data_IF_974361172429
#
_entry.id   IF_974361172429
#
_cell.length_a   1.000
_cell.length_b   1.000
_cell.length_c   1.000
_cell.angle_alpha   90.00
_cell.angle_beta   90.00
_cell.angle_gamma   90.00
#
_symmetry.space_group_name_H-M   'P 1'
#
loop_
_entity.id
_entity.type
_entity.pdbx_description
1 polymer ?
#
# COMPACT_ATOMS: atom_id res chain seq x y z
N UNK A 1 57.89 0.92 -53.39
CA UNK A 1 56.85 0.62 -53.14
C UNK A 1 56.70 -0.01 -51.91
N UNK A 2 56.08 0.28 -50.55
CA UNK A 2 56.60 -0.50 -49.08
C UNK A 2 55.08 -1.14 -49.21
N UNK A 3 55.08 -2.61 -48.78
CA UNK A 3 54.34 -3.50 -48.58
C UNK A 3 53.64 -2.68 -46.85
N UNK A 4 52.11 -2.67 -47.19
CA UNK A 4 51.37 -2.44 -45.91
C UNK A 4 50.73 -3.79 -45.32
N UNK A 5 51.45 -4.33 -44.18
CA UNK A 5 50.34 -5.14 -43.97
C UNK A 5 49.96 -4.62 -42.45
N UNK A 6 48.77 -4.56 -42.17
CA UNK A 6 48.34 -4.78 -40.99
C UNK A 6 46.98 -5.17 -40.83
N UNK A 7 46.19 -6.37 -41.03
CA UNK A 7 44.78 -6.43 -40.75
C UNK A 7 44.94 -6.46 -38.93
N UNK A 8 44.54 -5.93 -38.92
CA UNK A 8 43.94 -6.20 -36.64
C UNK A 8 42.47 -5.92 -36.81
N UNK A 9 41.74 -7.20 -36.51
CA UNK A 9 40.55 -7.67 -36.50
C UNK A 9 40.10 -6.71 -35.28
N UNK A 10 39.43 -5.96 -35.59
CA UNK A 10 38.59 -5.50 -34.57
C UNK A 10 36.94 -6.18 -34.09
N UNK A 11 37.62 -6.85 -32.81
CA UNK A 11 36.36 -7.72 -32.02
C UNK A 11 35.29 -7.13 -31.71
N UNK A 12 34.47 -7.64 -32.28
CA UNK A 12 33.15 -6.48 -31.52
C UNK A 12 32.74 -7.46 -30.49
N UNK A 13 32.93 -6.93 -29.49
CA UNK A 13 31.94 -7.39 -28.30
C UNK A 13 30.74 -6.69 -28.16
N UNK A 14 30.13 -7.90 -28.43
CA UNK A 14 28.31 -7.86 -28.48
C UNK A 14 28.39 -8.01 -26.82
N UNK A 15 28.87 -7.24 -25.77
CA UNK A 15 28.02 -6.62 -24.43
C UNK A 15 26.46 -6.70 -24.67
N UNK A 16 25.60 -8.27 -24.98
CA UNK A 16 24.09 -8.17 -24.87
C UNK A 16 23.77 -7.53 -23.60
N UNK A 17 23.32 -6.00 -24.39
CA UNK A 17 22.57 -5.46 -23.64
C UNK A 17 21.32 -6.11 -23.32
N UNK A 18 21.20 -6.83 -22.09
CA UNK A 18 20.15 -7.31 -21.18
C UNK A 18 19.21 -6.25 -21.42
N UNK A 19 18.89 -5.01 -21.75
CA UNK A 19 17.56 -4.57 -21.81
C UNK A 19 16.33 -5.23 -21.32
N UNK A 20 16.53 -5.11 -19.94
CA UNK A 20 15.47 -5.36 -18.88
C UNK A 20 14.35 -3.94 -19.29
N UNK A 21 13.71 -4.19 -20.32
CA UNK A 21 12.70 -3.68 -20.61
C UNK A 21 11.74 -3.39 -19.37
N UNK A 22 12.21 -2.40 -18.54
CA UNK A 22 11.19 -1.86 -17.38
C UNK A 22 10.09 -1.47 -18.10
N UNK A 23 9.50 -2.53 -18.08
CA UNK A 23 7.75 -1.90 -19.02
C UNK A 23 7.60 -1.27 -16.96
N UNK A 24 7.41 -0.43 -17.43
CA UNK A 24 6.74 1.73 -16.84
C UNK A 24 5.39 0.83 -17.05
N UNK A 25 5.05 0.47 -16.31
CA UNK A 25 3.60 0.29 -16.19
C UNK A 25 2.86 1.27 -15.26
N UNK A 26 3.11 2.63 -15.87
CA UNK A 26 2.52 3.76 -15.16
C UNK A 26 0.68 3.78 -15.29
N UNK A 27 0.14 2.60 -14.86
CA UNK A 27 -0.91 2.69 -14.33
C UNK A 27 -0.91 2.46 -12.83
N UNK A 28 -0.76 3.00 -12.12
CA UNK A 28 -0.35 3.56 -10.77
C UNK A 28 -1.87 3.49 -10.01
N UNK A 29 -2.39 2.41 -9.28
CA UNK A 29 -3.45 2.87 -8.19
C UNK A 29 -3.87 3.94 -8.15
N UNK A 30 -4.96 4.76 -8.43
CA UNK A 30 -5.21 6.19 -8.40
C UNK A 30 -4.81 7.14 -7.28
N UNK A 31 -4.52 6.86 -6.15
CA UNK A 31 -4.37 6.92 -5.15
C UNK A 31 -2.74 7.84 -5.26
N UNK A 32 -1.58 7.09 -6.32
CA UNK A 32 -0.58 8.08 -6.86
C UNK A 32 -0.97 8.76 -7.61
N UNK A 33 -1.85 8.76 -8.27
CA UNK A 33 -2.61 9.95 -9.49
C UNK A 33 -2.37 11.64 -8.80
N UNK A 34 -3.00 11.14 -7.35
CA UNK A 34 -3.26 12.81 -6.99
C UNK A 34 -2.32 13.29 -5.71
N UNK A 35 -0.95 11.83 -6.11
CA UNK A 35 -0.07 12.39 -5.32
C UNK A 35 1.09 12.83 -6.92
N UNK A 36 0.95 12.78 -7.62
CA UNK A 36 2.07 13.86 -8.43
C UNK A 36 1.52 15.24 -8.80
N UNK A 37 0.08 15.95 -7.86
CA UNK A 37 0.22 17.28 -7.71
C UNK A 37 1.21 17.65 -5.76
N UNK A 38 0.72 16.05 -5.50
CA UNK A 38 1.54 16.18 -3.75
C UNK A 38 3.27 16.77 -3.82
N UNK A 39 3.39 15.79 -5.10
CA UNK A 39 5.06 15.20 -5.21
C UNK A 39 5.40 17.05 -5.79
N UNK A 40 4.40 17.91 -6.24
CA UNK A 40 5.14 19.43 -6.62
C UNK A 40 5.64 19.93 -5.38
N UNK A 41 5.75 19.61 -4.28
CA UNK A 41 6.05 20.69 -2.80
C UNK A 41 6.87 19.95 -2.40
N UNK A 42 7.58 18.92 -1.56
CA UNK A 42 8.49 18.76 -0.90
C UNK A 42 9.31 17.16 -1.47
N UNK A 43 10.50 17.81 -2.20
CA UNK A 43 11.81 16.86 -2.59
C UNK A 43 12.57 17.74 -1.17
N UNK A 44 12.80 17.05 0.29
CA UNK A 44 14.11 17.23 1.22
C UNK A 44 14.32 15.90 1.41
N UNK A 45 15.03 15.19 1.23
CA UNK A 45 15.59 13.78 1.99
C UNK A 45 15.77 14.17 3.65
N UNK A 46 15.28 13.27 4.48
CA UNK A 46 15.21 13.60 6.09
C UNK A 46 15.58 12.25 6.25
N UNK A 47 16.69 12.08 7.25
CA UNK A 47 17.34 10.64 7.96
C UNK A 47 16.17 10.03 8.90
N UNK A 48 16.20 8.70 8.44
CA UNK A 48 15.06 7.71 8.83
C UNK A 48 16.02 6.87 10.30
N UNK A 49 15.63 7.56 11.53
CA UNK A 49 16.83 7.65 12.85
C UNK A 49 15.85 6.54 13.22
N UNK A 50 14.50 6.22 13.20
CA UNK A 50 14.11 5.44 14.40
C UNK A 50 13.48 3.72 14.20
N UNK A 51 14.29 2.95 13.83
CA UNK A 51 13.85 1.31 13.74
C UNK A 51 13.72 0.57 14.86
N UNK A 52 12.34 0.56 14.93
CA UNK A 52 11.83 -0.19 16.26
C UNK A 52 11.63 -1.75 15.83
N UNK A 53 12.55 -2.36 16.55
CA UNK A 53 12.51 -3.83 15.83
C UNK A 53 11.74 -4.63 17.08
N UNK A 54 11.50 -4.29 18.28
CA UNK A 54 10.81 -4.45 19.12
C UNK A 54 9.05 -4.87 18.95
N UNK A 55 8.62 -3.80 17.45
CA UNK A 55 7.05 -4.04 17.63
C UNK A 55 6.88 -4.92 16.39
N UNK A 56 8.05 -6.35 15.73
CA UNK A 56 7.78 -7.45 15.14
C UNK A 56 8.45 -8.31 15.98
N UNK A 57 7.48 -9.36 16.16
CA UNK A 57 7.94 -10.61 16.80
C UNK A 57 9.10 -11.48 16.03
N UNK A 58 9.88 -12.16 16.80
CA UNK A 58 10.85 -13.21 15.85
C UNK A 58 10.13 -13.77 14.96
N UNK A 59 8.81 -14.89 15.66
CA UNK A 59 8.14 -15.76 14.73
C UNK A 59 7.74 -14.86 13.33
N UNK A 60 7.07 -13.71 13.74
CA UNK A 60 6.36 -12.83 12.40
C UNK A 60 7.49 -12.29 11.59
N UNK A 61 8.73 -12.02 12.13
CA UNK A 61 10.18 -11.40 11.63
C UNK A 61 10.27 -12.70 10.43
N UNK A 62 10.34 -13.49 11.09
CA UNK A 62 10.75 -15.04 10.37
C UNK A 62 9.51 -15.27 9.25
N UNK A 63 8.70 -15.51 9.62
CA UNK A 63 7.03 -15.45 8.84
C UNK A 63 7.49 -14.49 7.20
N UNK A 64 7.66 -13.24 7.70
CA UNK A 64 7.94 -12.32 6.45
C UNK A 64 8.97 -12.55 5.98
N UNK A 65 10.00 -12.63 6.33
CA UNK A 65 11.32 -12.91 5.80
C UNK A 65 11.09 -14.48 4.85
N UNK A 66 10.45 -15.76 4.86
CA UNK A 66 10.16 -16.54 4.56
C UNK A 66 8.73 -16.61 3.46
N UNK A 67 7.90 -15.66 3.60
CA UNK A 67 7.15 -14.98 2.38
C UNK A 67 7.74 -14.26 1.22
N UNK A 68 8.74 -14.09 1.57
CA UNK A 68 9.60 -13.19 0.78
C UNK A 68 10.24 -11.78 0.78
N UNK A 69 9.54 -10.66 1.83
CA UNK A 69 9.82 -9.30 1.88
C UNK A 69 11.67 -9.16 1.86
N UNK A 70 11.59 -8.33 1.13
CA UNK A 70 12.69 -7.45 1.15
C UNK A 70 13.46 -7.01 2.33
N UNK A 71 13.15 -6.44 3.55
CA UNK A 71 13.15 -6.41 4.74
C UNK A 71 12.24 -6.22 5.56
N UNK A 72 12.05 -6.67 6.76
CA UNK A 72 11.07 -5.88 7.75
C UNK A 72 11.05 -4.10 7.38
N UNK A 73 9.95 -3.83 7.80
CA UNK A 73 9.69 -2.45 7.78
C UNK A 73 10.62 -1.61 9.10
N UNK A 74 10.23 0.20 8.74
CA UNK A 74 11.14 0.73 9.72
C UNK A 74 10.41 0.85 11.00
N UNK A 75 9.35 1.27 10.82
CA UNK A 75 8.21 0.91 11.94
C UNK A 75 8.92 2.49 13.44
N UNK A 76 8.74 3.54 12.72
CA UNK A 76 8.88 4.75 13.81
C UNK A 76 8.08 4.63 14.30
N UNK A 77 8.45 5.53 15.56
CA UNK A 77 7.82 5.54 16.79
C UNK A 77 7.38 7.19 17.08
N UNK A 78 7.42 7.95 16.23
CA UNK A 78 7.22 9.59 16.10
C UNK A 78 7.22 10.03 14.62
N UNK A 79 6.97 10.89 14.60
CA UNK A 79 6.72 12.04 13.82
C UNK A 79 7.79 12.06 12.83
N UNK A 80 8.15 11.21 12.08
CA UNK A 80 9.05 11.42 10.76
C UNK A 80 9.01 11.99 9.01
N UNK A 81 8.86 13.26 8.90
CA UNK A 81 8.21 13.22 7.43
C UNK A 81 7.47 12.74 7.02
N UNK A 82 6.80 12.22 5.83
CA UNK A 82 5.92 11.81 5.44
C UNK A 82 6.08 10.27 5.35
N UNK A 83 6.48 9.64 6.69
CA UNK A 83 6.41 8.11 6.91
C UNK A 83 5.56 8.10 7.81
N UNK A 84 4.41 6.99 8.04
CA UNK A 84 3.40 6.76 9.44
C UNK A 84 4.30 6.41 10.45
N UNK A 85 3.54 6.24 11.78
CA UNK A 85 4.57 5.88 12.92
C UNK A 85 3.40 5.33 14.13
N UNK A 86 3.71 4.62 14.42
CA UNK A 86 3.12 3.85 15.75
C UNK A 86 2.79 4.77 16.85
N UNK A 87 1.66 5.01 17.08
CA UNK A 87 1.23 5.99 18.24
C UNK A 87 -0.12 6.80 18.08
N UNK A 88 -0.84 7.42 18.43
CA UNK A 88 -2.13 8.01 18.41
C UNK A 88 -1.82 9.46 18.56
N UNK A 89 -0.72 10.14 18.35
CA UNK A 89 -0.79 11.64 18.30
C UNK A 89 -0.69 12.41 17.05
N UNK A 90 -1.14 11.42 16.41
CA UNK A 90 -1.41 12.06 14.66
C UNK A 90 -2.29 12.85 14.75
N UNK A 91 -2.84 13.91 13.57
CA UNK A 91 -3.86 13.91 13.13
C UNK A 91 -4.90 13.14 12.44
N UNK A 92 -4.31 12.33 11.59
CA UNK A 92 -4.66 11.20 10.91
C UNK A 92 -4.54 10.06 12.00
N UNK A 93 -5.05 9.23 12.86
CA UNK A 93 -4.56 7.78 13.66
C UNK A 93 -5.93 7.04 12.52
N UNK A 94 -4.98 5.58 12.55
CA UNK A 94 -5.98 4.25 12.46
C UNK A 94 -5.73 3.39 13.25
N UNK A 95 -6.53 2.87 14.65
CA UNK A 95 -6.16 1.76 15.14
C UNK A 95 -6.86 0.48 14.08
N UNK A 96 -5.42 -0.30 13.90
CA UNK A 96 -5.73 -1.56 13.44
C UNK A 96 -6.04 -2.69 14.60
N UNK A 97 -7.18 -3.93 14.19
CA UNK A 97 -7.90 -4.26 15.48
C UNK A 97 -7.51 -5.87 14.60
N UNK A 98 -6.92 -6.60 14.98
CA UNK A 98 -7.05 -8.26 14.72
C UNK A 98 -8.50 -8.71 15.64
N UNK A 99 -8.82 -8.96 14.42
CA UNK A 99 -10.27 -9.80 14.87
C UNK A 99 -10.22 -11.37 14.41
N UNK A 100 -8.58 -12.12 13.72
CA UNK A 100 -8.73 -13.21 13.45
C UNK A 100 -8.26 -14.10 14.82
N UNK A 101 -8.14 -15.57 14.55
CA UNK A 101 -7.73 -16.23 15.62
C UNK A 101 -6.31 -16.11 15.97
N UNK A 102 -5.62 -16.11 14.94
CA UNK A 102 -4.53 -16.15 14.61
C UNK A 102 -3.19 -14.81 15.19
N UNK A 103 -2.62 -14.56 14.99
CA UNK A 103 -1.60 -13.12 15.44
C UNK A 103 -1.50 -12.91 14.07
N UNK A 104 -1.01 -11.56 13.57
CA UNK A 104 -0.97 -11.36 12.43
C UNK A 104 0.17 -10.09 12.41
N UNK A 105 0.70 -10.06 11.03
CA UNK A 105 1.61 -8.58 10.74
C UNK A 105 1.08 -7.48 9.91
N UNK A 106 0.69 -6.33 10.37
CA UNK A 106 0.01 -5.16 9.63
C UNK A 106 1.42 -5.04 8.64
N UNK A 107 1.13 -4.70 7.45
CA UNK A 107 2.14 -4.33 6.36
C UNK A 107 1.69 -3.08 5.92
N UNK A 108 2.56 -1.89 6.03
CA UNK A 108 1.98 -0.76 5.63
C UNK A 108 2.63 -0.18 4.57
N UNK A 109 2.74 0.28 3.58
CA UNK A 109 3.68 0.66 2.66
C UNK A 109 3.13 1.94 1.56
N UNK A 110 3.82 2.74 1.65
CA UNK A 110 3.68 4.57 0.72
C UNK A 110 3.62 3.90 -0.86
N UNK A 111 3.47 4.95 -1.41
CA UNK A 111 3.30 4.89 -3.09
C UNK A 111 3.43 4.12 -4.14
N UNK A 112 4.67 4.15 -3.71
CA UNK A 112 5.73 3.46 -4.68
C UNK A 112 6.28 1.94 -3.86
N UNK A 113 5.44 1.36 -2.80
CA UNK A 113 5.51 0.17 -1.86
C UNK A 113 4.93 -0.71 -1.74
N UNK A 114 4.20 -1.01 -2.87
CA UNK A 114 3.42 -2.78 -2.89
C UNK A 114 4.45 -3.55 -3.09
N UNK A 115 5.02 -3.43 -3.77
CA UNK A 115 6.37 -4.73 -4.09
C UNK A 115 7.32 -4.44 -2.63
N UNK A 116 6.81 -5.45 -1.55
CA UNK A 116 7.60 -5.30 -0.64
C UNK A 116 8.72 -6.43 -0.89
N UNK A 117 8.42 -7.23 -1.88
CA UNK A 117 10.12 -8.09 -2.39
C UNK A 117 11.33 -7.63 -2.51
N UNK A 118 10.97 -6.29 -3.46
CA UNK A 118 11.83 -5.19 -3.68
C UNK A 118 11.95 -3.46 -2.75
N UNK A 119 10.91 -2.97 -1.92
CA UNK A 119 10.87 -2.10 -1.37
C UNK A 119 10.30 -2.25 -0.28
N UNK A 120 10.77 -1.95 0.57
CA UNK A 120 10.88 -2.09 1.91
C UNK A 120 9.33 -1.28 2.31
N UNK A 121 8.63 -2.06 3.41
CA UNK A 121 7.38 -1.48 3.23
C UNK A 121 7.61 0.24 4.71
N UNK A 122 6.88 0.68 4.81
CA UNK A 122 7.41 1.42 5.96
C UNK A 122 7.29 0.90 7.17
N UNK A 123 5.80 0.62 7.19
CA UNK A 123 5.84 -0.26 8.54
C UNK A 123 5.71 -1.82 8.54
N UNK A 124 5.91 -3.05 9.21
CA UNK A 124 5.53 -4.19 9.24
C UNK A 124 5.87 -4.23 11.29
N UNK A 125 4.18 -4.20 11.41
CA UNK A 125 4.39 -4.47 13.04
C UNK A 125 3.37 -6.17 13.74
N UNK A 126 3.29 -6.52 14.62
CA UNK A 126 2.82 -7.53 14.76
C UNK A 126 1.60 -7.08 16.20
N UNK A 127 0.26 -7.75 15.37
CA UNK A 127 -0.63 -7.51 16.19
C UNK A 127 -1.31 -8.78 16.62
N UNK A 128 -1.06 -8.93 18.01
CA UNK A 128 -1.71 -10.46 18.73
C UNK A 128 -3.22 -10.48 18.28
N UNK A 129 -3.39 -11.62 18.67
CA UNK A 129 -5.20 -12.44 17.87
C UNK A 129 -5.95 -11.56 19.01
N UNK A 130 -6.85 -10.92 18.37
CA UNK A 130 -8.30 -10.01 19.36
C UNK A 130 -7.49 -9.04 19.80
N UNK A 131 -6.06 -8.24 19.44
CA UNK A 131 -4.84 -7.29 19.81
C UNK A 131 -5.21 -6.36 19.31
N UNK A 132 -5.04 -5.32 19.12
CA UNK A 132 -4.61 -3.54 17.93
C UNK A 132 -3.45 -2.99 18.90
N UNK A 133 -3.23 -2.23 17.43
CA UNK A 133 -2.14 -1.17 17.27
C UNK A 133 -2.49 0.25 16.65
N UNK A 134 -2.19 1.24 17.32
CA UNK A 134 -2.70 2.40 16.49
C UNK A 134 -1.28 2.79 15.90
N UNK A 135 -1.90 3.32 14.26
CA UNK A 135 -0.73 4.16 13.48
C UNK A 135 -0.96 5.35 13.43
N UNK A 136 -0.34 6.03 13.40
CA UNK A 136 -0.51 7.72 12.96
C UNK A 136 0.24 7.84 11.24
N UNK A 137 -0.61 8.63 10.92
CA UNK A 137 0.06 9.27 9.21
C UNK A 137 0.25 10.68 9.08
N UNK A 138 0.85 11.12 8.99
CA UNK A 138 1.28 12.54 8.51
C UNK A 138 0.26 13.04 7.12
N UNK A 139 0.37 14.31 7.24
CA UNK A 139 -0.92 14.79 5.89
C UNK A 139 0.19 14.44 4.90
N UNK A 140 -1.02 14.21 3.94
CA UNK A 140 0.03 14.16 2.41
C UNK A 140 0.29 12.85 2.52
N UNK A 141 0.48 11.75 3.44
CA UNK A 141 0.33 10.21 3.06
C UNK A 141 -0.47 9.69 2.14
N UNK A 142 -0.18 8.93 1.47
CA UNK A 142 -0.95 7.55 0.70
C UNK A 142 -0.19 6.62 0.13
N UNK A 143 -0.59 5.78 0.31
CA UNK A 143 -0.26 4.13 0.13
C UNK A 143 -1.48 3.06 0.94
N UNK A 144 -0.87 2.21 1.00
CA UNK A 144 -1.73 0.78 1.50
C UNK A 144 -1.05 -0.09 2.26
N UNK A 145 -2.16 -0.77 2.91
CA UNK A 145 -1.90 -1.61 4.15
C UNK A 145 -2.54 -2.97 3.74
N UNK A 146 -2.16 -4.26 4.29
CA UNK A 146 -2.48 -5.47 4.33
C UNK A 146 -2.32 -6.06 5.32
N UNK A 147 -2.88 -7.22 6.08
CA UNK A 147 -2.64 -8.26 6.96
C UNK A 147 -1.79 -9.51 6.52
N UNK A 148 -0.28 -9.68 7.41
CA UNK A 148 0.32 -10.56 6.55
C UNK A 148 0.20 -11.92 7.54
N UNK A 149 0.08 -13.17 7.17
CA UNK A 149 -0.05 -14.19 8.09
C UNK A 149 0.59 -15.56 7.45
N UNK A 150 0.07 -16.55 8.03
CA UNK A 150 0.59 -18.11 7.87
C UNK A 150 0.31 -18.65 6.67
N UNK A 151 -0.64 -17.94 6.41
CA UNK A 151 -1.09 -18.59 4.25
C UNK A 151 -1.03 -17.32 3.43
N UNK A 152 -0.24 -16.32 3.80
CA UNK A 152 -0.34 -15.27 3.06
C UNK A 152 0.60 -15.58 1.90
N UNK A 153 0.22 -15.20 0.91
CA UNK A 153 1.03 -15.66 -0.08
C UNK A 153 1.76 -14.13 -1.00
N UNK A 154 2.74 -13.94 -2.00
CA UNK A 154 2.84 -12.97 -2.87
C UNK A 154 2.63 -13.35 -4.41
N UNK A 155 1.71 -12.26 -4.53
CA UNK A 155 1.95 -12.44 -6.11
C UNK A 155 2.46 -11.71 -6.79
N UNK A 156 3.85 -11.52 -8.13
CA UNK A 156 4.83 -10.60 -8.92
C UNK A 156 5.14 -9.59 -7.52
N UNK A 157 5.64 -10.24 -6.37
CA UNK A 157 6.13 -9.73 -5.09
C UNK A 157 5.60 -8.49 -4.09
N UNK A 158 3.98 -8.50 -4.30
CA UNK A 158 2.69 -8.08 -3.75
C UNK A 158 2.24 -9.03 -2.64
N UNK A 159 1.71 -8.49 -1.37
CA UNK A 159 0.42 -9.22 -0.62
C UNK A 159 -0.35 -9.80 -1.26
N UNK A 160 -0.63 -10.60 -1.83
CA UNK A 160 -1.90 -11.58 -2.06
C UNK A 160 -3.07 -11.70 -1.54
N UNK A 161 -3.64 -10.07 -0.63
CA UNK A 161 -4.93 -10.52 0.06
C UNK A 161 -5.55 -8.79 -0.09
N UNK A 162 -6.81 -9.08 0.28
CA UNK A 162 -7.18 -7.49 0.59
C UNK A 162 -6.77 -6.67 1.09
N UNK A 163 -6.60 -5.55 0.40
CA UNK A 163 -5.87 -3.90 0.85
C UNK A 163 -6.90 -3.38 1.34
N UNK A 164 -6.17 -2.18 2.26
CA UNK A 164 -7.04 -0.86 2.65
C UNK A 164 -5.98 0.06 1.89
N UNK A 165 -6.62 1.02 1.08
CA UNK A 165 -6.23 1.89 0.45
C UNK A 165 -6.41 3.74 1.37
N UNK A 166 -5.65 4.22 1.57
CA UNK A 166 -5.59 5.64 1.83
C UNK A 166 -5.09 6.87 1.35
N UNK A 167 -5.53 8.04 1.43
CA UNK A 167 -4.40 9.19 1.12
C UNK A 167 -5.49 9.89 2.36
N UNK A 168 -4.20 10.73 2.91
CA UNK A 168 -4.42 11.81 4.07
C UNK A 168 -4.11 13.33 3.84
N UNK A 169 -5.09 13.48 3.23
CA UNK A 169 -4.76 15.05 2.56
C UNK A 169 -6.08 15.64 2.74
N UNK A 170 -6.23 16.44 3.05
CA UNK A 170 -7.64 17.69 3.63
C UNK A 170 -7.46 18.67 2.51
N UNK A 171 -8.68 19.03 1.97
CA UNK A 171 -9.80 18.20 2.11
C UNK A 171 -10.47 17.02 1.98
N UNK A 172 -9.86 16.34 1.14
CA UNK A 172 -9.55 15.33 0.14
C UNK A 172 -9.38 13.73 0.67
N UNK A 173 -9.05 13.47 2.21
CA UNK A 173 -8.60 12.67 2.55
C UNK A 173 -9.79 11.65 2.20
N UNK A 174 -9.41 10.49 1.39
CA UNK A 174 -10.38 8.88 1.41
C UNK A 174 -9.31 7.77 1.67
N UNK A 175 -10.60 6.99 2.12
CA UNK A 175 -10.13 4.93 2.82
C UNK A 175 -10.87 4.32 1.86
N UNK A 176 -10.16 3.37 1.44
CA UNK A 176 -11.42 2.11 0.89
C UNK A 176 -10.88 1.11 1.06
N UNK A 177 -11.47 -0.11 0.78
CA UNK A 177 -10.79 -1.72 0.83
C UNK A 177 -11.02 -1.80 -0.39
N UNK A 178 -9.90 -2.56 -1.02
CA UNK A 178 -9.65 -2.82 -2.66
C UNK A 178 -9.45 -4.54 -2.23
N UNK A 179 -10.28 -5.14 -3.32
CA UNK A 179 -9.95 -6.32 -3.72
C UNK A 179 -10.02 -6.32 -4.90
N UNK A 180 -9.54 -5.92 -5.58
CA UNK A 180 -8.81 -5.83 -7.02
C UNK A 180 -7.50 -7.17 -6.95
N UNK A 181 -6.97 -6.64 -5.90
CA UNK A 181 -5.95 -7.45 -5.38
C UNK A 181 -6.14 -8.77 -5.50
N UNK A 182 -6.60 -9.46 -4.71
CA UNK A 182 -7.29 -11.10 -4.14
C UNK A 182 -8.88 -10.65 -3.64
N UNK A 183 -9.54 -11.17 -4.85
CA UNK A 183 -11.29 -10.65 -4.78
C UNK A 183 -11.73 -11.61 -3.53
N UNK A 184 -10.78 -12.90 -3.11
CA UNK A 184 -10.97 -13.83 -2.17
C UNK A 184 -10.24 -13.82 -0.58
N UNK A 185 -9.38 -12.50 -0.78
CA UNK A 185 -8.69 -12.17 0.56
C UNK A 185 -9.64 -12.15 1.34
N UNK A 186 -8.81 -11.80 2.70
CA UNK A 186 -9.18 -11.92 4.11
C UNK A 186 -10.41 -10.47 4.22
N UNK A 187 -11.21 -10.63 5.12
CA UNK A 187 -11.86 -9.54 5.64
C UNK A 187 -11.42 -8.63 5.90
N UNK A 188 -12.14 -7.14 5.64
CA UNK A 188 -11.66 -6.01 6.03
C UNK A 188 -12.41 -4.85 6.36
N UNK A 189 -12.32 -3.94 7.04
CA UNK A 189 -13.36 -3.00 7.20
C UNK A 189 -12.81 -1.52 7.88
N UNK A 190 -13.38 -0.56 7.24
CA UNK A 190 -12.11 0.85 7.28
C UNK A 190 -13.12 1.50 7.86
N UNK A 191 -13.35 2.13 9.16
CA UNK A 191 -14.51 2.40 9.74
C UNK A 191 -13.74 4.02 10.15
N UNK A 192 -14.52 5.33 9.15
CA UNK A 192 -14.19 6.44 9.21
C UNK A 192 -15.53 7.44 10.16
N UNK A 193 -15.40 8.40 10.77
CA UNK A 193 -16.11 9.03 11.59
C UNK A 193 -17.20 9.54 10.68
N UNK A 194 -17.32 9.33 9.64
CA UNK A 194 -18.83 9.57 8.60
C UNK A 194 -18.69 8.15 7.87
N UNK A 195 -17.99 7.28 7.26
CA UNK A 195 -17.89 6.21 6.03
C UNK A 195 -17.59 4.72 6.69
N UNK A 196 -18.07 3.92 6.50
CA UNK A 196 -17.47 2.71 6.68
C UNK A 196 -17.16 2.20 4.83
N UNK A 197 -16.14 1.60 4.83
CA UNK A 197 -15.23 0.85 3.65
C UNK A 197 -15.55 -0.43 3.96
N UNK A 198 -15.56 -1.27 3.97
CA UNK A 198 -15.93 -3.26 3.77
C UNK A 198 -15.92 -4.08 2.80
N UNK A 199 -16.43 -5.12 2.68
CA UNK A 199 -16.08 -6.17 1.51
C UNK A 199 -17.42 -6.34 0.85
N UNK A 200 -18.27 -5.33 0.76
CA UNK A 200 -19.31 -5.36 0.22
C UNK A 200 -19.82 -3.73 -0.06
N UNK A 201 -19.13 -2.74 0.75
CA UNK A 201 -19.69 -1.15 0.87
C UNK A 201 -18.18 -0.68 0.74
N UNK A 202 -18.26 0.52 -0.41
CA UNK A 202 -17.18 1.34 -0.38
C UNK A 202 -15.86 0.43 -1.13
N UNK A 203 -16.27 -0.36 -1.95
CA UNK A 203 -14.84 -1.34 -2.20
C UNK A 203 -14.84 -1.85 -3.95
N UNK A 204 -13.61 -1.37 -3.97
CA UNK A 204 -12.94 -1.71 -5.04
C UNK A 204 -12.85 -2.91 -5.20
N UNK A 205 -13.55 -3.45 -6.52
CA UNK A 205 -13.49 -4.88 -6.90
C UNK A 205 -13.43 -5.16 -8.29
N UNK A 206 -13.21 -6.08 -9.19
CA UNK A 206 -13.04 -6.49 -10.47
C UNK A 206 -14.08 -6.87 -11.04
N UNK A 207 -14.45 -6.25 -12.03
CA UNK A 207 -16.02 -5.96 -12.26
C UNK A 207 -16.45 -7.30 -13.12
N UNK A 208 -15.14 -8.12 -13.64
CA UNK A 208 -15.26 -9.70 -13.87
C UNK A 208 -15.17 -10.51 -12.67
N UNK A 209 -16.66 -11.13 -11.92
CA UNK A 209 -16.43 -11.42 -10.51
C UNK A 209 -15.76 -12.62 -10.58
N UNK A 210 -15.37 -13.41 -11.84
CA UNK A 210 -14.67 -15.08 -12.00
C UNK A 210 -13.82 -14.76 -11.78
N UNK A 211 -13.19 -13.66 -11.81
CA UNK A 211 -11.28 -13.43 -11.97
C UNK A 211 -10.97 -13.60 -10.29
N UNK A 212 -9.98 -14.04 -10.29
CA UNK A 212 -9.06 -14.01 -8.79
C UNK A 212 -8.67 -12.45 -8.17
N UNK A 213 -8.36 -11.82 -9.36
CA UNK A 213 -7.82 -10.01 -9.07
C UNK A 213 -7.91 -9.60 -10.77
N UNK A 214 -7.47 -8.17 -10.62
CA UNK A 214 -7.38 -7.40 -12.03
C UNK A 214 -6.66 -6.34 -11.34
N UNK A 215 -5.77 -5.78 -12.64
CA UNK A 215 -5.23 -4.36 -12.40
C UNK A 215 -6.11 -3.17 -13.36
N UNK A 216 -6.95 -4.11 -13.92
CA UNK A 216 -7.68 -3.06 -14.94
C UNK A 216 -9.17 -3.67 -15.16
N UNK A 217 -9.85 -2.80 -15.38
CA UNK A 217 -11.63 -3.52 -15.47
C UNK A 217 -11.81 -3.90 -13.76
N UNK A 218 -12.42 -2.90 -12.86
CA UNK A 218 -11.93 -2.65 -11.72
C UNK A 218 -13.11 -1.91 -11.40
N UNK A 219 -14.36 -1.89 -10.60
CA UNK A 219 -15.12 -0.85 -10.48
C UNK A 219 -15.35 -0.48 -8.75
N UNK A 220 -16.30 0.60 -8.28
CA UNK A 220 -16.54 0.94 -7.16
C UNK A 220 -17.35 0.86 -6.50
N UNK A 221 -17.64 -0.26 -6.13
CA UNK A 221 -19.14 -0.86 -5.68
C UNK A 221 -19.69 -0.37 -4.14
N UNK A 222 -21.07 0.03 -4.45
CA UNK A 222 -21.55 0.30 -3.38
C UNK A 222 -20.96 2.04 -2.65
N UNK A 223 -20.72 2.93 -3.35
CA UNK A 223 -20.07 4.15 -2.82
C UNK A 223 -20.51 5.36 -3.44
N UNK A 224 -22.12 4.80 -4.58
CA UNK A 224 -22.29 6.52 -4.84
C UNK A 224 -22.57 7.67 -4.27
N UNK A 225 -22.48 8.63 -4.60
CA UNK A 225 -22.53 10.29 -3.14
C UNK A 225 -23.86 10.16 -2.85
N UNK A 226 -23.39 10.06 -1.55
CA UNK A 226 -25.07 10.23 -0.70
C UNK A 226 -25.63 8.58 -0.26
N UNK A 227 -24.49 7.77 -0.81
CA UNK A 227 -25.12 6.04 -0.20
C UNK A 227 -24.88 6.07 1.40
N UNK A 228 -23.96 6.65 1.74
CA UNK A 228 -23.72 7.43 3.06
C UNK A 228 -22.74 8.29 3.21
N UNK A 229 -22.61 9.35 4.43
CA UNK A 229 -22.03 10.48 4.83
C UNK A 229 -20.61 9.87 4.26
N UNK A 230 -20.26 11.18 3.60
CA UNK A 230 -18.29 11.08 3.18
C UNK A 230 -18.61 10.03 2.23
N UNK A 231 -19.26 9.23 1.83
CA UNK A 231 -18.89 8.70 0.73
C UNK A 231 -18.62 9.44 -0.56
N UNK A 232 -17.84 9.54 -1.77
CA UNK A 232 -17.37 9.84 -2.95
C UNK A 232 -17.37 8.49 -4.15
N UNK A 233 -17.80 8.90 -4.91
CA UNK A 233 -17.44 8.22 -6.30
C UNK A 233 -17.62 8.77 -7.65
N UNK A 234 -16.91 8.27 -8.38
CA UNK A 234 -16.50 8.96 -9.92
C UNK A 234 -15.71 8.31 -10.43
N UNK A 235 -14.76 8.78 -11.58
CA UNK A 235 -14.20 8.42 -12.40
C UNK A 235 -12.98 9.09 -12.57
N UNK A 236 -11.53 8.73 -12.49
CA UNK A 236 -10.43 9.45 -12.89
C UNK A 236 -8.91 8.67 -13.72
N UNK A 237 -9.14 9.79 -15.09
CA UNK A 237 -8.24 9.53 -16.19
C UNK A 237 -9.27 7.65 -16.60
N UNK A 238 -10.02 7.87 -16.57
CA UNK A 238 -11.05 6.62 -17.18
C UNK A 238 -11.51 5.08 -16.28
N UNK A 239 -10.67 5.41 -14.92
CA UNK A 239 -10.79 4.17 -14.10
C UNK A 239 -11.67 4.65 -13.05
N UNK A 240 -12.49 3.67 -12.14
CA UNK A 240 -13.65 4.07 -11.04
C UNK A 240 -12.39 4.89 -9.97
N UNK A 241 -12.90 5.52 -9.55
CA UNK A 241 -12.40 6.43 -7.98
C UNK A 241 -13.44 7.10 -6.97
N UNK A 242 -12.64 7.05 -6.05
CA UNK A 242 -13.52 7.62 -4.54
C UNK A 242 -13.61 6.69 -3.72
N UNK A 243 -14.44 6.37 -2.47
CA UNK A 243 -14.53 6.05 -1.08
C UNK A 243 -14.52 6.43 -0.29
N UNK A 244 -14.32 6.09 1.20
CA UNK A 244 -14.64 6.73 2.38
C UNK A 244 -13.80 7.91 2.69
N UNK A 245 -13.99 9.83 2.08
CA UNK A 245 -13.79 10.65 2.72
C UNK A 245 -14.84 11.20 3.59
N UNK A 246 -14.62 12.63 3.48
CA UNK A 246 -15.66 13.73 4.65
C UNK A 246 -15.01 13.60 5.95
N UNK A 247 -13.90 13.21 5.64
CA UNK A 247 -12.60 12.93 7.56
C UNK A 247 -12.37 14.64 7.94
N UNK A 248 -12.29 16.08 7.26
CA UNK A 248 -11.72 16.93 7.87
C UNK A 248 -10.83 17.53 7.56
N UNK A 249 -9.83 17.58 8.28
CA UNK A 249 -8.30 18.40 8.84
C UNK A 249 -8.02 17.07 10.01
N UNK A 250 -8.74 16.63 10.65
CA UNK A 250 -8.60 15.55 11.37
C UNK A 250 -9.07 14.20 11.32
N UNK A 251 -8.52 12.98 11.80
CA UNK A 251 -9.76 11.70 12.01
C UNK A 251 -8.94 10.45 12.92
N UNK A 252 -9.91 10.12 13.38
CA UNK A 252 -9.61 8.73 14.48
C UNK A 252 -10.38 7.62 13.29
N UNK A 253 -10.06 6.79 12.62
CA UNK A 253 -10.32 5.45 12.45
C UNK A 253 -10.10 4.41 12.92
N UNK A 254 -11.05 3.18 12.90
CA UNK A 254 -10.78 1.93 13.18
C UNK A 254 -10.30 1.09 12.51
N UNK A 255 -9.72 -0.04 11.66
CA UNK A 255 -9.67 -0.72 10.49
C UNK A 255 -9.54 -2.18 11.31
N UNK A 256 -10.83 -3.24 11.15
CA UNK A 256 -10.67 -4.51 11.84
C UNK A 256 -10.18 -5.38 10.37
N UNK A 257 -9.46 -6.23 10.85
CA UNK A 257 -8.64 -7.45 10.15
C UNK A 257 -9.29 -8.47 10.62
N UNK A 258 -9.27 -9.27 9.39
CA UNK A 258 -10.27 -10.68 9.65
C UNK A 258 -9.35 -12.10 9.74
#
# INVERSE_FOLDING_TARGET
MRFSSSALVLGTLAAGQATAASMYHGKQHNHAARHADILKAHHQGRSLKARDTSLLSAVDGDMIKNLGFSASGLNPTSASGLSPWIGDDGQFTNEFINQGEEDLVLAVWGPQGSWVNAVTPQLTISIPSSGSKTVSFPIGWSGAWAPVHSGSQLVNGQIFDTWGEGTFAPPYSVVDVSREVNMKGRSMAIHTPQCISDMDTCVFKCSDESVEQCLTGYELVNCATGSQAGANFGTYEGAASGGCGGMGDSAALKTYLG
#
